data_IF_144208773432
#
_entry.id   IF_144208773432
#
_cell.length_a   1.000
_cell.length_b   1.000
_cell.length_c   1.000
_cell.angle_alpha   90.00
_cell.angle_beta   90.00
_cell.angle_gamma   90.00
#
_symmetry.space_group_name_H-M   'P 1'
#
loop_
_entity.id
_entity.type
_entity.pdbx_description
1 polymer ?
#
# COMPACT_ATOMS: atom_id res chain seq x y z
N UNK A 1 6.05 8.08 24.99
CA UNK A 1 5.03 7.86 23.73
C UNK A 1 3.80 7.72 24.12
N UNK A 2 3.19 8.19 23.21
CA UNK A 2 1.50 8.02 23.50
C UNK A 2 1.12 7.09 22.48
N UNK A 3 -0.33 6.05 23.02
CA UNK A 3 -0.91 4.97 22.39
C UNK A 3 -0.85 5.12 21.11
N UNK A 4 -0.58 6.31 20.41
CA UNK A 4 -1.24 6.60 19.21
C UNK A 4 0.54 6.60 18.12
N UNK A 5 1.04 7.04 19.10
CA UNK A 5 2.84 6.89 18.57
C UNK A 5 3.43 5.10 18.11
N UNK A 6 2.68 4.67 19.03
CA UNK A 6 3.00 3.09 19.12
C UNK A 6 2.51 2.60 17.95
N UNK A 7 1.09 2.54 17.61
CA UNK A 7 0.84 2.39 16.40
C UNK A 7 1.35 3.08 15.15
N UNK A 8 2.29 4.20 14.92
CA UNK A 8 2.25 4.95 13.97
C UNK A 8 3.94 3.93 13.36
N UNK A 9 3.98 3.80 14.56
CA UNK A 9 5.57 2.96 14.80
C UNK A 9 5.62 1.50 13.65
N UNK A 10 4.81 0.96 14.14
CA UNK A 10 4.18 -0.18 14.05
C UNK A 10 3.56 -0.04 12.35
N UNK A 11 3.28 0.67 12.39
CA UNK A 11 2.46 1.05 11.01
C UNK A 11 3.67 1.01 10.09
N UNK A 12 4.65 2.13 10.17
CA UNK A 12 6.21 1.95 9.66
C UNK A 12 7.25 0.69 9.40
N UNK A 13 6.75 -0.35 10.15
CA UNK A 13 7.38 -1.52 9.92
C UNK A 13 6.64 -2.16 8.67
N UNK A 14 5.67 -2.11 9.29
CA UNK A 14 4.62 -2.83 7.77
C UNK A 14 4.82 -2.07 6.36
N UNK A 15 4.89 -0.77 6.77
CA UNK A 15 5.32 0.11 5.55
C UNK A 15 6.92 -0.25 4.57
N UNK A 16 7.38 -0.74 5.67
CA UNK A 16 9.07 -1.13 5.50
C UNK A 16 8.22 -3.23 4.77
N UNK A 17 7.64 -3.64 5.07
CA UNK A 17 7.10 -4.77 4.53
C UNK A 17 6.68 -4.76 3.38
N UNK A 18 5.68 -3.97 3.45
CA UNK A 18 5.27 -4.18 1.95
C UNK A 18 6.07 -3.27 0.76
N UNK A 19 6.86 -2.58 1.09
CA UNK A 19 7.99 -1.71 -0.01
C UNK A 19 8.93 -3.14 -0.06
N UNK A 20 9.23 -4.13 0.63
CA UNK A 20 9.91 -5.11 0.48
C UNK A 20 9.56 -5.93 -0.67
N UNK A 21 7.74 -6.33 -0.06
CA UNK A 21 7.30 -7.04 -1.39
C UNK A 21 7.00 -6.86 -2.27
N UNK A 22 6.76 -5.25 -2.99
CA UNK A 22 6.62 -4.11 -4.22
C UNK A 22 8.21 -4.93 -4.91
N UNK A 23 9.33 -4.68 -4.20
CA UNK A 23 10.63 -4.56 -4.31
C UNK A 23 10.34 -6.06 -5.19
N UNK A 24 10.31 -6.91 -4.60
CA UNK A 24 10.03 -8.47 -4.82
C UNK A 24 8.86 -8.82 -5.76
N UNK A 25 8.66 -7.92 -6.55
CA UNK A 25 7.69 -8.19 -7.41
C UNK A 25 6.15 -9.02 -6.85
N UNK A 26 6.28 -8.90 -5.50
CA UNK A 26 5.16 -9.76 -5.51
C UNK A 26 3.92 -8.60 -4.64
N UNK A 27 2.74 -9.43 -5.60
CA UNK A 27 1.18 -8.27 -5.71
C UNK A 27 1.11 -7.83 -4.43
N UNK A 28 0.99 -8.25 -3.01
CA UNK A 28 0.89 -8.97 -1.69
C UNK A 28 1.28 -7.22 -0.90
N UNK A 29 2.42 -6.91 -1.57
CA UNK A 29 2.86 -5.46 -1.25
C UNK A 29 1.74 -4.73 -1.14
N UNK A 30 1.31 -4.07 -2.19
CA UNK A 30 0.07 -3.42 -2.41
C UNK A 30 -1.23 -3.60 -1.44
N UNK A 31 -1.53 -4.72 -1.04
CA UNK A 31 -2.46 -4.72 0.54
C UNK A 31 -2.02 -4.16 1.50
N UNK A 32 -0.84 -4.34 1.73
CA UNK A 32 -0.11 -3.61 3.00
C UNK A 32 0.03 -2.06 2.89
N UNK A 33 0.39 -1.85 1.61
CA UNK A 33 0.36 -0.39 0.91
C UNK A 33 -1.47 0.27 1.39
N UNK A 34 -2.33 -0.39 1.06
CA UNK A 34 -3.16 -0.34 1.20
C UNK A 34 -4.02 0.10 3.08
N UNK A 35 -3.26 -0.82 2.85
CA UNK A 35 -3.69 -0.44 5.13
C UNK A 35 -3.08 0.49 5.79
N UNK A 36 -1.17 0.49 5.63
CA UNK A 36 -0.57 1.43 5.67
C UNK A 36 -0.96 3.00 5.12
N UNK A 37 -1.31 3.24 4.10
CA UNK A 37 -1.83 4.52 3.54
C UNK A 37 -3.25 5.02 4.15
N UNK A 38 -4.13 4.01 4.75
CA UNK A 38 -5.19 4.54 5.78
C UNK A 38 -5.22 4.52 7.14
N UNK A 39 -4.30 3.92 7.61
CA UNK A 39 -3.96 4.32 8.96
C UNK A 39 -3.01 5.48 8.97
N UNK A 40 -2.42 6.28 7.96
CA UNK A 40 -1.46 7.44 7.71
C UNK A 40 -2.60 8.80 7.45
N UNK A 41 -3.33 8.41 6.68
CA UNK A 41 -4.90 9.15 6.12
C UNK A 41 -5.32 9.39 7.38
N UNK A 42 -6.28 8.56 8.38
CA UNK A 42 -7.17 8.84 9.23
C UNK A 42 -6.09 9.68 10.36
N UNK A 43 -4.75 9.63 10.82
CA UNK A 43 -4.02 9.92 11.76
C UNK A 43 -3.74 11.44 11.09
N UNK A 44 -3.74 11.68 10.41
CA UNK A 44 -3.55 13.05 9.29
C UNK A 44 -4.45 14.11 9.70
N UNK A 45 -5.73 13.63 9.16
CA UNK A 45 -7.04 13.98 9.67
C UNK A 45 -7.23 14.42 10.98
N UNK A 46 -7.00 13.58 12.10
CA UNK A 46 -6.63 13.64 13.28
C UNK A 46 -5.90 15.06 13.80
N UNK A 47 -4.64 15.28 12.39
CA UNK A 47 -3.76 16.06 13.45
C UNK A 47 -3.98 17.40 12.95
N UNK A 48 -5.21 17.36 12.15
CA UNK A 48 -5.78 18.26 11.16
C UNK A 48 -4.78 18.92 9.84
N UNK A 49 -3.98 17.73 9.43
CA UNK A 49 -2.62 17.70 8.47
C UNK A 49 -3.40 17.73 7.39
N UNK A 50 -4.21 18.56 6.12
CA UNK A 50 -5.17 18.01 5.12
C UNK A 50 -4.41 17.96 3.97
N UNK A 51 -2.94 18.44 3.38
CA UNK A 51 -2.12 18.57 2.92
C UNK A 51 -1.76 16.75 2.75
N UNK A 52 -1.51 16.82 3.55
CA UNK A 52 -0.53 15.06 3.99
C UNK A 52 -2.28 13.85 3.77
N UNK A 53 -3.15 14.25 4.26
CA UNK A 53 -3.86 13.83 4.40
C UNK A 53 -4.66 13.34 3.12
N UNK A 54 -4.80 14.17 1.64
CA UNK A 54 -4.78 14.33 0.50
C UNK A 54 -3.87 13.33 -0.31
N UNK A 55 -2.83 13.82 0.19
CA UNK A 55 -1.22 12.68 -0.11
C UNK A 55 -2.00 11.03 0.22
N UNK A 56 -1.84 10.82 1.20
CA UNK A 56 -2.02 9.47 1.62
C UNK A 56 -3.55 8.57 0.91
N UNK A 57 -4.11 9.70 0.52
CA UNK A 57 -5.65 9.10 -0.24
C UNK A 57 -5.42 8.93 -1.43
N UNK A 58 -4.44 9.54 -2.07
CA UNK A 58 -3.85 9.37 -3.46
C UNK A 58 -3.26 8.10 -3.43
N UNK A 59 -2.39 8.12 -2.68
CA UNK A 59 -1.49 6.83 -2.42
C UNK A 59 -2.27 5.65 -2.35
N UNK A 60 -3.28 5.49 -1.32
CA UNK A 60 -4.27 4.42 -1.15
C UNK A 60 -5.08 3.84 -2.45
N UNK A 61 -5.55 4.96 -3.18
CA UNK A 61 -6.11 4.87 -4.43
C UNK A 61 -4.70 4.33 -5.64
N UNK A 62 -3.74 4.54 -5.90
CA UNK A 62 -2.68 4.39 -6.55
C UNK A 62 -2.38 2.63 -5.98
N UNK A 63 -2.31 2.19 -4.74
CA UNK A 63 -2.18 1.31 -4.30
C UNK A 63 -3.60 -0.17 -4.93
N UNK A 64 -4.47 0.61 -4.76
CA UNK A 64 -5.48 -0.25 -5.51
C UNK A 64 -5.12 -0.41 -6.93
N UNK A 65 -5.07 0.88 -7.24
CA UNK A 65 -4.56 0.70 -9.16
C UNK A 65 -3.57 -0.26 -8.96
N UNK A 66 -2.53 0.02 -8.38
CA UNK A 66 -1.41 -1.45 -8.50
C UNK A 66 -1.63 -2.95 -8.51
N UNK A 67 -2.47 -3.05 -7.41
CA UNK A 67 -2.88 -4.66 -7.28
C UNK A 67 -3.80 -4.90 -8.06
N UNK A 68 -4.75 -3.87 -8.75
CA UNK A 68 -5.83 -4.73 -9.95
C UNK A 68 -5.16 -4.99 -11.19
N UNK A 69 -4.27 -3.49 -11.17
CA UNK A 69 -3.56 -3.79 -12.67
C UNK A 69 -2.40 -5.21 -12.82
N UNK A 70 -1.56 -5.43 -11.65
CA UNK A 70 -0.34 -6.55 -11.72
C UNK A 70 -1.33 -7.91 -11.64
N UNK A 71 -2.72 -7.95 -10.94
CA UNK A 71 -3.27 -8.87 -10.85
C UNK A 71 -3.68 -9.21 -12.86
N UNK A 72 -4.08 -8.66 -13.60
CA UNK A 72 -4.29 -8.86 -15.11
C UNK A 72 -2.58 -8.95 -15.76
N UNK A 73 -1.65 -8.45 -15.67
CA UNK A 73 -0.15 -9.20 -15.76
C UNK A 73 -0.14 -10.54 -15.71
N UNK A 74 -0.13 -11.59 -14.36
CA UNK A 74 -0.11 -12.28 -14.32
C UNK A 74 -0.96 -13.76 -14.79
N UNK A 75 -1.90 -13.25 -15.10
CA UNK A 75 -2.75 -14.05 -16.42
C UNK A 75 -2.53 -14.22 -17.45
N UNK A 76 -2.14 -12.60 -18.20
CA UNK A 76 -1.34 -12.66 -19.22
C UNK A 76 -0.18 -13.57 -19.47
N UNK A 77 0.60 -13.30 -18.64
CA UNK A 77 2.06 -13.96 -18.51
C UNK A 77 1.59 -15.98 -18.43
N UNK A 78 0.83 -15.94 -17.60
CA UNK A 78 0.43 -17.45 -17.85
C UNK A 78 0.26 -17.73 -18.93
N UNK A 79 -1.11 -17.37 -19.79
CA UNK A 79 -1.59 -17.78 -20.92
C UNK A 79 -0.62 -17.63 -22.13
N UNK A 80 0.08 -16.84 -21.84
CA UNK A 80 1.59 -16.88 -23.17
C UNK A 80 2.15 -17.78 -22.96
N UNK A 81 2.21 -18.65 -22.07
CA UNK A 81 3.31 -19.41 -21.93
C UNK A 81 2.29 -21.03 -22.22
N UNK A 82 1.37 -20.92 -22.04
CA UNK A 82 -0.03 -22.00 -22.81
C UNK A 82 0.20 -22.41 -24.09
N UNK A 83 0.37 -21.41 -24.59
CA UNK A 83 0.50 -21.33 -25.86
C UNK A 83 1.82 -21.36 -26.99
N UNK A 84 2.97 -21.82 -25.90
CA UNK A 84 3.88 -22.20 -26.50
C UNK A 84 4.69 -23.23 -26.70
#
# INVERSE_FOLDING_TARGET
MNKIEYLLWLNTIFAIVGTVLNAKQVRFGFVIWMVTNLVFLVNNIYIKSYPQSGLFFVYFVLAVYGWVSWGKQKKKRELAKENL
#
